data_IF_685130160794
#
_entry.id   IF_685130160794
#
_cell.length_a   1.000
_cell.length_b   1.000
_cell.length_c   1.000
_cell.angle_alpha   90.00
_cell.angle_beta   90.00
_cell.angle_gamma   90.00
#
_symmetry.space_group_name_H-M   'P 1'
#
loop_
_entity.id
_entity.type
_entity.pdbx_description
1 polymer ?
#
# COMPACT_ATOMS: atom_id res chain seq x y z
N UNK A 1 -22.49 -5.64 18.55
CA UNK A 1 -21.58 -4.15 18.59
C UNK A 1 -19.99 -4.29 19.18
N UNK A 2 -20.10 -5.22 20.25
CA UNK A 2 -18.97 -5.49 20.78
C UNK A 2 -17.76 -5.98 19.82
N UNK A 3 -17.87 -6.99 19.32
CA UNK A 3 -17.15 -7.54 18.44
C UNK A 3 -16.35 -6.55 17.38
N UNK A 4 -17.27 -5.79 16.64
CA UNK A 4 -16.67 -4.80 15.91
C UNK A 4 -15.89 -3.89 16.64
N UNK A 5 -16.00 -3.81 17.89
CA UNK A 5 -15.21 -2.67 18.54
C UNK A 5 -14.00 -2.97 18.89
N UNK A 6 -13.60 -4.55 18.81
CA UNK A 6 -13.12 -5.05 19.45
C UNK A 6 -11.72 -5.10 18.61
N UNK A 7 -12.25 -5.52 17.30
CA UNK A 7 -10.95 -5.70 16.08
C UNK A 7 -12.12 -4.62 15.08
N UNK A 8 -11.94 -3.01 15.62
CA UNK A 8 -11.62 -2.04 15.01
C UNK A 8 -10.70 -2.02 13.63
N UNK A 9 -9.62 -2.04 14.26
CA UNK A 9 -8.22 -2.60 13.47
C UNK A 9 -8.06 -3.39 11.92
N UNK A 10 -8.53 -4.14 12.58
CA UNK A 10 -8.70 -5.81 11.43
C UNK A 10 -9.69 -5.44 10.66
N UNK A 11 -10.80 -5.10 10.63
CA UNK A 11 -12.07 -3.65 9.87
C UNK A 11 -11.55 -2.71 9.34
N UNK A 12 -10.85 -1.90 9.56
CA UNK A 12 -9.95 -1.25 8.98
C UNK A 12 -9.02 -1.20 7.90
N UNK A 13 -8.33 -2.42 8.16
CA UNK A 13 -7.10 -3.08 7.29
C UNK A 13 -8.05 -3.61 6.46
N UNK A 14 -9.44 -4.37 6.43
CA UNK A 14 -10.38 -4.84 5.12
C UNK A 14 -10.52 -3.92 4.23
N UNK A 15 -10.94 -3.33 4.74
CA UNK A 15 -11.50 -2.19 4.22
C UNK A 15 -10.40 -0.96 3.41
N UNK A 16 -8.90 -1.08 3.78
CA UNK A 16 -7.73 -0.71 2.80
C UNK A 16 -7.79 -1.68 2.33
N UNK A 17 -7.40 -2.84 2.33
CA UNK A 17 -7.53 -3.67 1.01
C UNK A 17 -8.56 -3.88 -0.13
N UNK A 18 -9.55 -3.40 -0.01
CA UNK A 18 -10.43 -3.55 -0.71
C UNK A 18 -10.42 -1.40 -1.99
N UNK A 19 -9.70 -0.68 -0.62
CA UNK A 19 -9.36 0.78 -1.64
C UNK A 19 -8.41 0.31 -2.48
N UNK A 20 -7.34 -0.17 -1.63
CA UNK A 20 -6.14 -0.45 -2.65
C UNK A 20 -6.19 -1.17 -4.07
N UNK A 21 -7.21 -2.29 -4.13
CA UNK A 21 -7.69 -2.93 -5.37
C UNK A 21 -8.24 -1.96 -6.31
N UNK A 22 -9.22 -0.73 -5.78
CA UNK A 22 -9.37 0.07 -6.55
C UNK A 22 -8.57 0.99 -7.39
N UNK A 23 -7.44 1.19 -6.27
CA UNK A 23 -6.32 2.16 -6.29
C UNK A 23 -5.63 1.48 -7.67
N UNK A 24 -5.37 -0.04 -7.23
CA UNK A 24 -4.07 -0.69 -7.92
C UNK A 24 -4.88 -0.24 -9.76
N UNK A 25 -6.03 -0.63 -9.95
CA UNK A 25 -6.35 -0.62 -11.30
C UNK A 25 -6.63 0.58 -11.77
N UNK A 26 -6.82 1.68 -10.79
CA UNK A 26 -7.11 2.89 -11.53
C UNK A 26 -5.39 3.48 -11.99
N UNK A 27 -4.39 3.15 -10.82
CA UNK A 27 -2.69 3.82 -11.20
C UNK A 27 -2.21 3.04 -12.22
N UNK A 28 -2.66 1.91 -12.40
CA UNK A 28 -2.17 0.82 -14.06
C UNK A 28 -2.60 1.77 -15.01
N UNK A 29 -4.27 1.91 -15.01
CA UNK A 29 -4.42 2.94 -16.07
C UNK A 29 -4.17 3.88 -16.41
N UNK A 30 -3.98 5.16 -15.33
CA UNK A 30 -3.24 5.76 -15.28
C UNK A 30 -1.84 6.02 -15.76
N UNK A 31 -1.10 5.54 -15.03
CA UNK A 31 0.52 5.16 -15.57
C UNK A 31 0.45 4.85 -16.96
N UNK A 32 0.13 4.16 -17.84
CA UNK A 32 -0.18 3.50 -18.67
C UNK A 32 -0.07 5.09 -20.04
N UNK A 33 -0.74 5.98 -19.33
CA UNK A 33 -0.79 7.23 -19.83
C UNK A 33 -0.20 8.31 -19.57
N UNK A 34 0.04 8.47 -18.74
CA UNK A 34 1.02 9.65 -18.45
C UNK A 34 2.45 9.15 -17.83
N UNK A 35 3.11 7.80 -17.42
CA UNK A 35 3.70 7.36 -16.73
C UNK A 35 4.01 7.56 -15.23
N UNK A 36 4.80 6.31 -14.91
CA UNK A 36 4.68 6.03 -13.19
C UNK A 36 5.50 7.40 -12.31
N UNK A 37 6.18 8.64 -12.76
CA UNK A 37 6.83 9.43 -11.80
C UNK A 37 5.50 10.67 -12.29
N UNK A 38 4.80 10.42 -12.87
CA UNK A 38 3.84 11.75 -12.96
C UNK A 38 3.26 11.32 -11.86
N UNK A 39 2.52 10.10 -11.88
CA UNK A 39 1.23 9.35 -11.36
C UNK A 39 1.67 9.26 -9.97
N UNK A 40 2.80 8.92 -9.47
CA UNK A 40 3.78 9.40 -7.59
C UNK A 40 3.43 10.45 -7.16
N UNK A 41 3.71 11.45 -8.02
CA UNK A 41 3.62 12.88 -7.79
C UNK A 41 2.28 13.56 -7.46
N UNK A 42 1.85 13.40 -8.95
CA UNK A 42 0.17 13.79 -8.71
C UNK A 42 -0.63 13.15 -7.92
N UNK A 43 -0.68 11.94 -7.46
CA UNK A 43 -1.58 11.31 -6.75
C UNK A 43 -1.43 11.64 -5.42
N UNK A 44 -0.17 12.01 -4.97
CA UNK A 44 -0.49 12.89 -3.77
C UNK A 44 -0.81 14.23 -3.71
N UNK A 45 -0.34 14.84 -4.44
CA UNK A 45 -0.73 16.07 -4.38
C UNK A 45 -2.36 16.28 -4.61
N UNK A 46 -3.42 15.29 -5.04
CA UNK A 46 -4.72 15.45 -5.36
C UNK A 46 -5.15 14.54 -4.06
N UNK A 47 -4.49 13.63 -3.37
CA UNK A 47 -4.60 12.94 -2.72
C UNK A 47 -5.07 13.99 -1.02
N UNK A 48 -3.68 15.06 -0.77
CA UNK A 48 -3.65 16.11 -0.31
C UNK A 48 -4.71 16.63 -0.03
N UNK A 49 -5.29 17.25 -1.18
CA UNK A 49 -6.62 18.09 -1.46
C UNK A 49 -7.87 17.60 -1.11
N UNK A 50 -8.16 16.48 -0.85
CA UNK A 50 -8.88 15.44 -1.04
C UNK A 50 -9.11 15.42 0.60
N UNK A 51 -8.09 15.30 1.25
CA UNK A 51 -7.54 14.96 2.70
C UNK A 51 -7.75 16.24 3.10
N UNK A 52 -7.25 17.41 2.81
CA UNK A 52 -7.11 18.50 4.04
C UNK A 52 -8.49 19.25 3.71
N UNK A 53 -9.33 19.42 2.60
CA UNK A 53 -11.18 19.19 2.82
C UNK A 53 -11.03 18.54 3.85
N UNK A 54 -11.47 16.84 4.08
CA UNK A 54 -11.86 15.99 4.54
C UNK A 54 -11.41 16.78 5.98
N UNK A 55 -10.54 16.60 6.58
CA UNK A 55 -9.71 17.24 7.50
C UNK A 55 -10.37 18.95 8.06
N UNK A 56 -10.23 19.70 7.23
CA UNK A 56 -11.00 20.87 7.55
C UNK A 56 -12.95 20.96 8.17
N UNK A 57 -13.51 19.78 7.71
CA UNK A 57 -14.80 19.61 8.16
C UNK A 57 -14.83 18.97 9.24
N UNK A 58 -14.11 17.93 9.33
CA UNK A 58 -13.93 17.16 10.52
C UNK A 58 -13.20 17.30 11.72
N UNK A 59 -12.16 18.17 11.61
CA UNK A 59 -10.93 18.73 12.44
C UNK A 59 -11.22 20.44 12.69
N UNK A 60 -11.64 20.82 12.04
CA UNK A 60 -11.69 22.43 11.54
C UNK A 60 -10.75 22.97 11.25
N UNK A 61 -9.47 22.43 10.88
CA UNK A 61 -8.07 22.74 10.49
C UNK A 61 -7.89 22.51 9.11
N UNK A 62 -6.80 22.64 8.68
CA UNK A 62 -6.74 22.31 7.14
C UNK A 62 -5.28 21.58 7.32
N UNK A 63 -4.23 21.98 8.05
CA UNK A 63 -3.33 21.39 8.12
C UNK A 63 -3.07 20.68 9.57
N UNK A 64 -2.08 19.98 9.61
CA UNK A 64 -1.90 19.39 11.14
C UNK A 64 -0.66 20.06 11.72
N UNK A 65 -1.17 21.42 12.12
CA UNK A 65 -0.27 22.23 12.74
C UNK A 65 -0.47 22.16 14.68
N UNK A 66 -1.08 21.32 15.00
CA UNK A 66 -1.01 20.78 16.05
C UNK A 66 -0.14 19.88 16.86
N UNK A 67 -0.10 18.78 15.29
CA UNK A 67 1.02 17.99 15.28
C UNK A 67 2.53 18.25 16.34
N UNK A 68 2.20 17.56 17.26
CA UNK A 68 4.13 17.76 18.48
C UNK A 68 4.86 17.48 17.00
N UNK A 69 6.08 17.73 17.31
CA UNK A 69 7.23 17.64 17.22
C UNK A 69 7.92 16.18 16.68
N UNK A 70 7.63 15.68 17.84
CA UNK A 70 7.53 13.90 17.61
C UNK A 70 6.78 13.12 16.53
N UNK A 71 5.34 13.38 16.51
CA UNK A 71 4.51 13.92 15.57
C UNK A 71 5.25 13.60 13.92
N UNK A 72 6.06 14.83 13.89
CA UNK A 72 6.39 15.47 12.66
C UNK A 72 7.51 14.67 12.25
N UNK A 73 8.45 14.15 13.22
CA UNK A 73 9.73 13.77 13.02
C UNK A 73 9.46 12.29 12.86
N UNK A 74 8.58 11.61 13.28
CA UNK A 74 8.43 9.67 13.18
C UNK A 74 7.83 9.75 11.49
N UNK A 75 6.61 10.75 11.18
CA UNK A 75 5.57 10.63 10.00
C UNK A 75 6.97 11.49 8.97
N UNK A 76 7.28 12.06 9.05
CA UNK A 76 8.40 12.28 7.74
C UNK A 76 9.06 11.08 8.15
N UNK A 77 9.88 10.77 9.18
CA UNK A 77 10.47 9.48 8.41
C UNK A 77 10.02 8.56 7.78
N UNK A 78 8.58 7.91 8.24
CA UNK A 78 7.82 7.18 7.36
C UNK A 78 7.49 7.63 6.10
N UNK A 79 6.87 9.02 5.69
CA UNK A 79 6.63 9.50 4.24
C UNK A 79 7.80 9.03 3.03
N UNK A 80 9.26 9.34 4.21
CA UNK A 80 10.35 9.17 3.13
C UNK A 80 10.55 7.90 2.90
N UNK A 81 10.43 7.28 4.20
CA UNK A 81 11.14 5.48 3.80
C UNK A 81 10.05 4.75 3.14
N UNK A 82 9.09 4.72 3.35
CA UNK A 82 7.21 4.72 2.55
C UNK A 82 6.75 4.91 1.39
N UNK A 83 7.12 6.46 1.32
CA UNK A 83 6.61 6.89 -0.50
C UNK A 83 7.85 7.23 -1.09
N UNK A 84 8.66 7.95 -0.98
CA UNK A 84 9.94 8.11 -1.28
C UNK A 84 10.60 6.82 -1.56
N UNK A 85 11.37 6.15 -0.99
CA UNK A 85 12.35 4.97 -0.97
C UNK A 85 11.64 4.01 -1.31
N UNK A 86 10.55 3.56 -0.79
CA UNK A 86 9.65 2.20 -1.04
C UNK A 86 9.29 2.67 -2.23
N UNK A 87 8.12 3.58 -2.97
CA UNK A 87 7.66 3.61 -4.32
C UNK A 87 8.60 3.74 -5.12
N UNK A 88 9.74 4.42 -4.61
CA UNK A 88 10.93 4.22 -5.96
C UNK A 88 11.73 2.97 -6.18
N UNK A 89 11.45 1.95 -5.35
CA UNK A 89 12.14 1.22 -4.97
C UNK A 89 11.27 -0.19 -6.47
N UNK A 90 10.09 -0.20 -5.25
CA UNK A 90 9.04 -0.85 -6.44
C UNK A 90 9.40 -0.67 -7.61
N UNK A 91 9.30 0.89 -8.42
CA UNK A 91 8.74 1.11 -9.42
C UNK A 91 9.69 0.69 -10.48
N UNK A 92 10.95 1.05 -9.58
CA UNK A 92 12.14 0.53 -10.58
C UNK A 92 12.27 -1.15 -10.74
N UNK A 93 11.94 -1.94 -9.50
CA UNK A 93 11.61 -3.06 -10.08
C UNK A 93 11.09 -3.92 -10.81
N UNK A 94 9.78 -3.13 -10.99
CA UNK A 94 8.85 -3.29 -12.12
C UNK A 94 9.74 -3.06 -13.61
N UNK A 95 10.27 -2.54 -13.39
CA UNK A 95 11.06 -2.11 -14.69
C UNK A 95 12.39 -3.52 -15.49
N UNK A 96 12.54 -4.00 -14.53
CA UNK A 96 13.30 -4.69 -14.46
C UNK A 96 13.15 -6.37 -14.54
N UNK A 97 11.94 -6.80 -13.35
CA UNK A 97 12.00 -7.94 -13.49
C UNK A 97 10.29 -7.82 -13.38
N UNK A 98 9.80 -7.47 -13.93
CA UNK A 98 8.55 -7.13 -13.97
C UNK A 98 7.27 -7.04 -13.19
N UNK A 99 5.95 -6.52 -12.66
CA UNK A 99 5.36 -5.95 -12.03
C UNK A 99 4.69 -7.23 -11.08
N UNK A 100 4.69 -8.13 -11.40
CA UNK A 100 4.30 -9.70 -11.47
C UNK A 100 5.12 -10.44 -10.11
N UNK A 101 6.66 -10.56 -10.66
CA UNK A 101 7.75 -10.76 -9.69
C UNK A 101 8.16 -9.75 -8.61
N UNK A 102 8.25 -8.60 -8.76
CA UNK A 102 7.55 -7.54 -7.90
C UNK A 102 6.87 -7.67 -6.59
N UNK A 103 5.57 -7.84 -7.33
CA UNK A 103 4.51 -7.83 -6.38
C UNK A 103 4.48 -9.08 -5.73
N UNK A 104 4.87 -10.27 -5.90
CA UNK A 104 5.25 -11.48 -5.60
C UNK A 104 6.80 -11.10 -4.13
N UNK A 105 7.43 -10.40 -4.36
CA UNK A 105 8.31 -9.78 -3.52
C UNK A 105 7.91 -9.55 -2.12
N UNK A 106 6.79 -8.51 -2.76
CA UNK A 106 6.53 -7.57 -2.28
C UNK A 106 5.05 -8.15 -1.22
N UNK A 107 4.64 -9.55 -1.04
CA UNK A 107 4.31 -9.74 0.06
C UNK A 107 4.95 -10.76 0.87
N UNK A 108 6.36 -10.02 1.15
CA UNK A 108 7.16 -10.25 2.26
C UNK A 108 7.00 -9.05 3.34
N UNK A 109 5.88 -7.89 2.61
CA UNK A 109 5.57 -6.37 3.53
C UNK A 109 5.57 -7.17 4.75
N UNK A 110 4.46 -7.79 5.02
CA UNK A 110 3.95 -8.28 6.67
C UNK A 110 4.71 -8.73 7.16
N UNK A 111 5.76 -9.90 6.78
CA UNK A 111 6.49 -10.85 7.87
C UNK A 111 7.67 -9.78 8.18
N UNK A 112 8.15 -8.51 7.07
CA UNK A 112 9.16 -7.82 7.52
C UNK A 112 8.34 -6.23 8.57
N UNK A 113 7.11 -6.66 8.34
CA UNK A 113 6.19 -5.48 9.31
C UNK A 113 6.28 -5.93 10.98
N UNK A 114 6.29 -7.10 10.79
CA UNK A 114 6.04 -7.62 12.21
C UNK A 114 7.10 -8.26 12.80
N UNK A 115 8.61 -8.05 11.76
CA UNK A 115 9.87 -7.88 12.32
C UNK A 115 10.02 -6.47 12.88
N UNK A 116 9.82 -5.45 12.01
CA UNK A 116 10.12 -4.31 12.79
C UNK A 116 8.96 -3.48 13.37
N UNK A 117 8.36 -3.89 13.73
CA UNK A 117 6.98 -3.92 14.84
C UNK A 117 7.13 -4.29 16.15
N UNK A 118 7.71 -6.01 16.62
CA UNK A 118 8.92 -6.30 17.34
C UNK A 118 10.07 -5.62 17.72
N UNK A 119 10.59 -5.31 16.57
CA UNK A 119 12.28 -4.35 16.96
C UNK A 119 11.83 -3.02 17.55
N UNK A 120 11.70 -2.03 16.71
CA UNK A 120 10.87 -0.64 16.92
C UNK A 120 9.99 -0.32 18.33
N UNK A 121 8.90 -1.09 18.26
CA UNK A 121 7.35 -1.25 18.97
C UNK A 121 7.28 -1.87 20.19
N UNK A 122 8.26 -3.33 19.77
CA UNK A 122 8.03 -4.22 21.18
C UNK A 122 6.44 -5.27 20.91
N UNK A 123 5.86 -4.89 19.88
CA UNK A 123 4.72 -5.57 19.27
C UNK A 123 5.20 -7.26 19.55
N UNK A 124 3.73 -8.05 20.56
CA UNK A 124 4.49 -9.57 20.42
C UNK A 124 3.21 -10.17 19.89
N UNK A 125 3.11 -10.45 19.14
CA UNK A 125 2.40 -11.34 18.41
C UNK A 125 2.16 -12.92 18.98
N UNK A 126 0.52 -13.26 19.15
CA UNK A 126 0.59 -14.31 19.43
C UNK A 126 1.12 -15.60 18.43
N UNK A 127 1.06 -16.94 19.02
CA UNK A 127 1.39 -17.97 17.91
C UNK A 127 0.13 -18.11 16.67
N UNK A 128 -0.83 -17.81 16.78
CA UNK A 128 -2.01 -18.07 16.43
C UNK A 128 -1.78 -16.92 15.02
N UNK A 129 -1.10 -15.53 15.27
CA UNK A 129 -1.21 -14.67 14.15
C UNK A 129 -0.51 -15.25 13.56
N UNK A 130 0.95 -15.58 13.99
CA UNK A 130 2.23 -16.17 13.07
C UNK A 130 1.53 -17.21 11.89
N UNK A 131 0.50 -18.12 12.52
CA UNK A 131 -0.23 -19.67 11.36
C UNK A 131 -0.88 -18.74 10.43
N UNK A 132 -1.87 -17.78 11.14
CA UNK A 132 -2.74 -16.81 9.99
C UNK A 132 -1.61 -16.34 9.10
N UNK A 133 -0.86 -15.38 9.20
CA UNK A 133 0.02 -14.73 8.17
C UNK A 133 0.53 -16.18 7.90
N UNK A 134 1.49 -17.22 8.10
CA UNK A 134 1.41 -18.30 7.02
C UNK A 134 0.76 -18.79 6.11
N UNK A 135 -0.47 -18.84 6.45
CA UNK A 135 -1.66 -19.16 5.65
C UNK A 135 -1.75 -18.18 4.63
N UNK A 136 -2.10 -16.73 4.97
CA UNK A 136 -2.76 -15.57 4.21
C UNK A 136 -1.37 -15.54 3.46
N UNK A 137 0.16 -15.97 3.35
CA UNK A 137 1.54 -15.86 2.41
C UNK A 137 0.93 -16.69 1.53
N UNK A 138 0.62 -18.17 1.58
CA UNK A 138 0.83 -19.31 0.74
C UNK A 138 -0.34 -19.33 0.39
N UNK A 139 -1.59 -18.79 0.42
CA UNK A 139 -2.86 -18.33 -0.14
C UNK A 139 -2.45 -17.40 -1.07
N UNK A 140 -1.64 -16.04 -0.69
CA UNK A 140 -1.55 -15.38 -1.67
C UNK A 140 -0.19 -16.00 -2.89
N UNK A 141 0.35 -16.27 -2.37
CA UNK A 141 1.55 -17.04 -3.31
C UNK A 141 0.90 -17.57 -4.13
N UNK A 142 -0.22 -18.77 -3.77
CA UNK A 142 -0.77 -19.91 -4.80
C UNK A 142 -1.91 -18.51 -5.90
N UNK A 143 -2.34 -18.33 -5.70
CA UNK A 143 -3.09 -17.10 -6.30
C UNK A 143 -2.56 -16.44 -7.28
N UNK A 144 -1.01 -16.28 -7.09
CA UNK A 144 -1.07 -14.96 -7.96
C UNK A 144 0.45 -16.08 -8.88
N UNK A 145 1.35 -17.11 -8.30
CA UNK A 145 2.15 -18.20 -9.30
C UNK A 145 0.73 -18.86 -10.44
N UNK A 146 -0.33 -19.03 -10.14
CA UNK A 146 -1.08 -20.04 -10.81
C UNK A 146 -2.20 -19.08 -12.22
N UNK A 147 -1.47 -18.31 -11.78
CA UNK A 147 -2.54 -17.11 -12.74
C UNK A 147 -2.48 -17.03 -14.21
N UNK A 148 -1.43 -17.14 -14.56
CA UNK A 148 -0.59 -17.91 -15.91
C UNK A 148 -1.16 -18.85 -16.58
N UNK A 149 -2.56 -19.25 -16.75
CA UNK A 149 -2.76 -20.68 -17.21
C UNK A 149 -2.32 -20.80 -18.98
N UNK A 150 -1.50 -19.80 -19.27
CA UNK A 150 -0.78 -20.11 -20.47
C UNK A 150 0.69 -20.39 -20.01
N UNK A 151 0.89 -22.48 -20.00
CA UNK A 151 2.03 -22.51 -19.57
C UNK A 151 3.73 -21.95 -20.58
N UNK A 152 3.88 -20.81 -20.13
CA UNK A 152 5.22 -19.69 -20.19
C UNK A 152 5.85 -20.02 -18.70
N UNK A 153 6.75 -21.22 -18.93
CA UNK A 153 7.81 -21.72 -17.79
C UNK A 153 8.29 -20.48 -16.93
N UNK A 154 8.08 -20.17 -16.31
CA UNK A 154 9.03 -19.12 -15.24
C UNK A 154 9.88 -19.62 -15.75
N UNK A 155 10.71 -18.47 -16.61
CA UNK A 155 11.89 -18.66 -16.75
C UNK A 155 12.97 -17.39 -15.35
N UNK A 156 13.29 -18.62 -14.42
CA UNK A 156 13.86 -17.94 -13.36
C UNK A 156 15.20 -17.13 -13.26
N UNK A 157 15.58 -16.74 -14.56
CA UNK A 157 16.61 -16.40 -14.65
C UNK A 157 16.80 -14.41 -14.61
N UNK A 158 16.09 -14.32 -13.18
CA UNK A 158 15.58 -12.79 -12.78
C UNK A 158 16.85 -11.94 -12.42
N UNK A 159 16.76 -10.58 -13.16
CA UNK A 159 18.00 -10.24 -12.46
C UNK A 159 18.11 -10.04 -11.17
N UNK A 160 19.18 -10.06 -10.49
CA UNK A 160 19.45 -9.95 -9.29
C UNK A 160 18.96 -9.03 -8.55
N UNK A 161 19.40 -7.49 -9.56
CA UNK A 161 18.77 -6.23 -9.03
C UNK A 161 17.94 -5.49 -9.23
N UNK A 162 16.89 -6.21 -9.84
CA UNK A 162 15.05 -6.43 -9.95
C UNK A 162 14.36 -6.56 -8.62
N UNK A 163 15.59 -8.06 -8.03
CA UNK A 163 14.88 -8.85 -6.88
C UNK A 163 15.46 -7.91 -5.95
N UNK A 164 16.73 -7.11 -5.79
CA UNK A 164 17.15 -6.20 -4.64
C UNK A 164 16.28 -5.00 -4.64
N UNK A 165 16.14 -4.52 -5.58
CA UNK A 165 14.84 -3.20 -5.12
C UNK A 165 13.69 -4.00 -5.30
N UNK A 166 13.20 -4.93 -5.57
CA UNK A 166 11.57 -5.12 -5.26
C UNK A 166 11.60 -5.63 -3.55
N UNK A 167 13.04 -6.31 -3.32
CA UNK A 167 12.73 -6.28 -1.23
C UNK A 167 12.75 -5.25 -0.73
N UNK A 168 14.02 -4.18 -1.38
CA UNK A 168 14.25 -2.23 -1.21
C UNK A 168 12.66 -1.87 -0.80
N UNK A 169 12.16 -2.16 -1.83
CA UNK A 169 10.43 -1.62 -1.51
C UNK A 169 9.60 -2.44 -0.64
N UNK A 170 9.67 -3.60 -0.43
CA UNK A 170 9.00 -4.20 0.78
C UNK A 170 9.54 -3.95 1.90
N UNK A 171 10.75 -3.49 2.54
CA UNK A 171 11.36 -3.12 3.41
C UNK A 171 10.90 -1.93 3.65
N UNK A 172 10.88 -0.80 2.63
CA UNK A 172 10.68 0.55 2.69
C UNK A 172 9.08 0.78 3.05
N UNK A 173 8.25 0.06 2.40
CA UNK A 173 7.11 0.03 2.95
C UNK A 173 6.75 -0.52 4.22
N UNK A 174 7.12 -1.78 4.54
CA UNK A 174 7.09 -2.15 5.93
C UNK A 174 7.69 -0.80 7.48
N UNK A 175 8.63 -0.89 6.64
CA UNK A 175 9.42 0.21 7.70
C UNK A 175 8.57 1.61 7.72
N UNK A 176 8.23 2.02 6.76
CA UNK A 176 7.58 3.13 6.75
C UNK A 176 5.75 2.78 7.23
N UNK A 177 5.55 1.98 7.42
CA UNK A 177 3.88 1.07 8.18
C UNK A 177 4.32 1.57 9.93
N UNK A 178 5.31 0.78 10.24
CA UNK A 178 5.87 1.22 11.51
C UNK A 178 6.21 1.96 11.98
N UNK A 179 7.11 2.68 11.09
CA UNK A 179 6.89 4.47 11.79
C UNK A 179 5.95 4.95 11.45
N UNK A 180 5.00 4.89 10.87
CA UNK A 180 4.10 5.51 10.73
C UNK A 180 3.06 5.47 12.57
N UNK A 181 2.97 4.35 12.47
CA UNK A 181 2.31 3.91 14.10
C UNK A 181 3.12 4.17 15.00
N UNK A 182 4.65 4.62 14.83
CA UNK A 182 4.69 4.85 16.16
C UNK A 182 5.09 6.22 16.32
N UNK A 183 4.58 7.20 14.95
CA UNK A 183 4.55 8.76 14.74
C UNK A 183 3.11 9.07 15.43
N UNK A 184 1.68 8.03 15.30
CA UNK A 184 0.75 8.36 15.62
C UNK A 184 0.49 8.77 17.23
N UNK A 185 1.00 7.96 18.26
CA UNK A 185 1.00 8.18 19.37
C UNK A 185 -0.65 8.16 19.56
N UNK A 186 -0.81 9.07 19.98
CA UNK A 186 -2.22 9.83 20.39
C UNK A 186 -2.74 10.86 19.13
N UNK A 187 -2.46 11.03 18.35
CA UNK A 187 -2.93 11.73 17.31
C UNK A 187 -3.74 11.33 15.99
N UNK A 188 -4.10 12.18 15.44
CA UNK A 188 -5.25 11.46 14.47
C UNK A 188 -4.55 11.07 13.12
N UNK A 189 -5.34 10.08 12.93
CA UNK A 189 -4.72 9.60 11.84
C UNK A 189 -4.91 9.64 10.16
N UNK A 190 -5.98 10.76 10.24
CA UNK A 190 -6.17 11.47 8.73
C UNK A 190 -5.17 12.67 8.89
N UNK A 191 -4.97 13.08 9.69
CA UNK A 191 -3.82 14.12 10.11
C UNK A 191 -2.47 14.38 9.97
N UNK A 192 -2.07 12.96 10.65
CA UNK A 192 -1.01 12.27 10.86
C UNK A 192 -0.41 11.94 8.82
N UNK A 193 -1.37 11.12 8.63
CA UNK A 193 -1.54 10.93 6.62
C UNK A 193 -0.99 12.28 5.96
N UNK A 194 -1.46 13.48 6.53
CA UNK A 194 -0.90 14.53 5.69
C UNK A 194 0.17 14.75 5.81
N UNK A 195 0.77 14.52 7.25
CA UNK A 195 2.24 14.78 6.87
C UNK A 195 2.78 13.83 6.36
N UNK A 196 2.63 12.81 6.66
CA UNK A 196 3.35 12.04 5.26
C UNK A 196 3.13 12.54 4.06
N UNK A 197 2.02 12.54 3.66
CA UNK A 197 1.83 13.23 2.05
C UNK A 197 2.59 14.58 1.60
N UNK A 198 2.99 15.53 2.77
CA UNK A 198 3.50 16.51 2.74
C UNK A 198 5.07 15.95 2.55
N UNK A 199 5.51 15.45 3.22
CA UNK A 199 6.68 14.69 3.02
C UNK A 199 7.01 14.17 1.45
N UNK A 200 6.24 13.20 1.03
CA UNK A 200 6.06 12.25 -0.01
C UNK A 200 5.95 13.51 -1.08
N UNK A 201 5.24 14.66 -1.04
CA UNK A 201 5.36 15.57 -2.34
C UNK A 201 6.41 16.06 -2.29
N UNK A 202 7.05 16.43 -1.37
CA UNK A 202 8.57 17.43 -1.07
C UNK A 202 9.68 16.27 -1.65
N UNK A 203 9.80 14.92 -1.28
CA UNK A 203 10.37 14.28 -2.02
C UNK A 203 10.44 13.62 -3.37
N UNK A 204 9.22 13.44 -3.77
CA UNK A 204 8.92 13.45 -5.55
C UNK A 204 9.51 14.95 -6.54
N UNK A 205 8.97 15.91 -5.58
CA UNK A 205 9.12 17.24 -6.67
C UNK A 205 10.81 16.86 -6.51
N UNK A 206 11.44 16.64 -5.94
CA UNK A 206 12.88 17.03 -5.36
C UNK A 206 13.58 15.99 -6.26
N UNK A 207 12.87 14.56 -6.65
CA UNK A 207 13.26 13.81 -7.91
C UNK A 207 12.66 14.24 -9.08
N UNK A 208 11.81 14.80 -9.36
CA UNK A 208 11.46 15.30 -10.70
C UNK A 208 12.39 16.23 -10.58
N UNK A 209 12.81 17.14 -10.20
CA UNK A 209 13.41 18.21 -10.27
C UNK A 209 14.62 17.83 -10.79
N UNK A 210 15.55 16.80 -9.94
CA UNK A 210 16.98 16.30 -9.91
C UNK A 210 16.69 15.66 -11.39
N UNK A 211 16.08 14.78 -11.48
CA UNK A 211 15.44 13.55 -13.08
C UNK A 211 15.50 14.92 -14.57
N UNK A 212 15.22 16.11 -14.22
CA UNK A 212 14.68 17.13 -15.19
C UNK A 212 13.16 16.97 -15.82
N UNK A 213 12.39 16.10 -15.09
CA UNK A 213 11.08 15.81 -15.71
C UNK A 213 10.06 16.44 -15.48
N UNK A 214 10.15 18.03 -15.34
CA UNK A 214 9.08 18.34 -15.18
C UNK A 214 7.62 18.88 -16.34
N UNK A 215 8.69 18.74 -17.31
CA UNK A 215 7.57 18.34 -18.56
C UNK A 215 6.54 17.05 -18.95
N UNK A 216 7.31 16.18 -18.28
CA UNK A 216 6.38 14.70 -17.87
C UNK A 216 5.46 15.33 -17.27
N UNK A 217 4.95 16.14 -16.07
CA UNK A 217 4.17 16.86 -15.41
C UNK A 217 3.18 16.83 -15.58
N UNK A 218 3.77 18.26 -17.07
CA UNK A 218 2.84 18.93 -17.45
C UNK A 218 1.76 18.43 -18.67
N UNK A 219 2.66 17.47 -19.18
CA UNK A 219 2.07 16.57 -20.03
C UNK A 219 1.26 15.68 -19.62
N UNK A 220 1.18 14.95 -18.15
CA UNK A 220 0.14 14.25 -17.49
C UNK A 220 -0.71 15.17 -17.26
N UNK A 221 -0.99 16.42 -16.81
CA UNK A 221 -1.51 17.24 -16.43
C UNK A 221 -2.92 17.73 -17.47
N UNK A 222 -2.12 17.72 -18.83
CA UNK A 222 -3.33 18.15 -20.10
C UNK A 222 -4.02 16.53 -20.42
N UNK A 223 -3.75 15.19 -20.01
CA UNK A 223 -4.70 14.48 -20.04
C UNK A 223 -5.78 14.40 -19.38
N UNK A 224 -6.51 14.14 -19.92
CA UNK A 224 -8.06 14.41 -19.03
C UNK A 224 -8.25 13.08 -18.51
N UNK A 225 -8.03 11.66 -19.91
CA UNK A 225 -8.19 10.54 -19.32
C UNK A 225 -7.79 9.78 -18.28
N UNK A 226 -6.16 10.46 -18.16
CA UNK A 226 -5.00 9.75 -17.39
C UNK A 226 -5.34 10.80 -16.17
N UNK A 227 -6.08 11.77 -16.08
CA UNK A 227 -6.46 12.44 -14.85
C UNK A 227 -7.27 12.10 -14.16
N UNK A 228 -8.03 11.79 -15.26
CA UNK A 228 -9.55 11.06 -14.45
C UNK A 228 -8.92 9.96 -13.45
N UNK A 229 -8.67 9.16 -13.95
CA UNK A 229 -8.31 7.47 -13.64
C UNK A 229 -7.23 7.76 -12.45
N UNK A 230 -6.67 8.89 -12.32
CA UNK A 230 -5.66 9.17 -11.22
C UNK A 230 -6.17 9.96 -10.26
N UNK A 231 -7.12 10.78 -10.50
CA UNK A 231 -8.32 11.23 -9.55
C UNK A 231 -8.64 10.20 -8.73
N UNK A 232 -9.57 9.53 -9.29
CA UNK A 232 -10.28 8.28 -8.60
C UNK A 232 -9.15 7.51 -7.91
N UNK A 233 -8.13 6.98 -8.44
CA UNK A 233 -6.83 6.14 -7.52
C UNK A 233 -6.38 7.01 -6.22
N UNK A 234 -6.52 8.52 -6.41
CA UNK A 234 -5.87 9.17 -5.40
C UNK A 234 -7.01 9.56 -4.27
N UNK A 235 -8.34 9.23 -4.76
CA UNK A 235 -9.26 9.26 -3.59
C UNK A 235 -9.25 7.74 -2.67
N UNK A 236 -9.14 6.74 -3.08
CA UNK A 236 -9.13 5.74 -2.91
C UNK A 236 -7.88 5.45 -2.26
N UNK A 237 -6.40 5.85 -2.76
CA UNK A 237 -5.22 5.42 -2.16
C UNK A 237 -5.06 6.61 -1.29
N UNK A 238 -4.43 7.33 -1.45
CA UNK A 238 -3.52 7.90 -0.43
C UNK A 238 -4.56 8.80 0.60
N UNK A 239 -5.49 9.54 -0.16
CA UNK A 239 -6.98 9.83 0.60
C UNK A 239 -7.71 8.49 1.72
N UNK A 240 -8.05 7.71 0.91
CA UNK A 240 -8.85 6.69 2.00
C UNK A 240 -7.46 5.68 2.28
N UNK A 241 -7.01 5.05 1.71
CA UNK A 241 -6.50 4.02 1.70
C UNK A 241 -5.41 4.42 2.63
N UNK A 242 -4.24 5.16 2.75
CA UNK A 242 -3.23 5.14 3.75
C UNK A 242 -4.02 6.06 4.78
N UNK A 243 -5.46 6.98 5.04
CA UNK A 243 -5.80 7.27 6.25
C UNK A 243 -6.20 5.87 7.13
N UNK A 244 -6.66 5.21 6.75
CA UNK A 244 -7.47 4.03 6.97
C UNK A 244 -6.71 3.23 7.67
N UNK A 245 -5.26 3.17 6.05
CA UNK A 245 -4.16 2.25 7.08
C UNK A 245 -3.25 2.85 8.93
N UNK A 246 -3.46 3.50 8.64
CA UNK A 246 -2.99 4.35 9.76
C UNK A 246 -4.15 4.36 11.16
N UNK A 247 -5.32 4.16 10.76
CA UNK A 247 -6.91 3.75 11.57
C UNK A 247 -6.18 2.60 12.35
N UNK A 248 -6.01 1.54 10.77
CA UNK A 248 -5.64 -0.03 11.18
C UNK A 248 -4.51 -0.26 12.26
N UNK A 249 -3.09 0.36 11.92
CA UNK A 249 -1.81 0.10 12.52
C UNK A 249 -2.81 0.79 14.57
N UNK A 250 -3.25 2.10 14.11
CA UNK A 250 -3.26 2.64 15.58
C UNK A 250 -4.55 1.30 16.69
N UNK A 251 -5.13 0.58 16.14
CA UNK A 251 -5.87 -0.31 17.18
C UNK A 251 -5.31 -1.79 16.48
N UNK A 252 -4.59 -2.06 16.07
CA UNK A 252 -4.24 -3.55 16.06
C UNK A 252 -2.28 -3.23 15.72
N UNK A 253 -1.76 -4.75 15.88
CA UNK A 253 -0.73 -4.85 15.53
C UNK A 253 0.02 -5.04 14.18
N UNK A 254 1.00 -4.06 13.90
CA UNK A 254 1.11 -3.57 12.31
C UNK A 254 1.38 -4.89 11.38
N UNK A 255 1.98 -5.66 12.49
CA UNK A 255 2.21 -7.43 11.43
C UNK A 255 0.97 -7.65 10.89
N UNK A 256 -0.62 -7.76 11.90
CA UNK A 256 -1.44 -8.32 11.54
C UNK A 256 -2.45 -7.27 10.20
N UNK A 257 -2.34 -5.69 10.71
CA UNK A 257 -3.05 -4.72 9.73
C UNK A 257 -1.65 -4.83 8.41
N UNK A 258 -0.91 -5.04 8.47
CA UNK A 258 0.14 -5.46 6.78
C UNK A 258 -0.75 -6.57 6.33
N UNK A 259 -0.87 -8.12 6.73
CA UNK A 259 -0.98 -9.14 6.33
C UNK A 259 -2.45 -8.70 5.95
N UNK A 260 -3.61 -8.30 6.71
CA UNK A 260 -4.64 -8.26 6.00
C UNK A 260 -4.99 -7.27 4.90
N UNK A 261 -3.67 -5.88 4.84
CA UNK A 261 -3.95 -5.36 3.59
C UNK A 261 -3.25 -5.78 2.87
N UNK A 262 -2.48 -6.68 3.10
CA UNK A 262 -1.69 -7.40 1.54
C UNK A 262 -2.46 -8.57 0.68
N UNK A 263 -4.40 -8.87 1.11
CA UNK A 263 -5.15 -9.50 0.54
C UNK A 263 -5.76 -8.91 -0.72
N UNK A 264 -5.16 -7.39 -1.17
CA UNK A 264 -5.33 -6.75 -2.90
C UNK A 264 -5.07 -7.59 -3.57
N UNK A 265 -4.41 -9.04 -3.99
CA UNK A 265 -4.29 -9.61 -5.42
C UNK A 265 -5.68 -10.73 -5.02
N UNK A 266 -5.72 -10.67 -4.10
CA UNK A 266 -7.32 -11.76 -4.01
C UNK A 266 -8.42 -10.65 -4.66
N UNK A 267 -8.92 -9.42 -3.90
CA UNK A 267 -9.86 -8.72 -4.30
C UNK A 267 -9.51 -8.52 -5.54
N UNK A 268 -8.58 -8.07 -6.48
CA UNK A 268 -8.06 -7.73 -7.79
C UNK A 268 -8.87 -9.41 -8.50
N UNK A 269 -9.03 -10.75 -7.98
CA UNK A 269 -10.00 -11.53 -8.66
C UNK A 269 -11.52 -11.62 -9.09
N UNK A 270 -12.08 -10.47 -8.30
CA UNK A 270 -13.82 -10.32 -8.96
C UNK A 270 -13.65 -9.37 -10.01
N UNK A 271 -13.03 -8.20 -9.70
CA UNK A 271 -12.88 -6.73 -10.74
C UNK A 271 -12.11 -7.46 -12.08
N UNK A 272 -11.30 -8.14 -12.43
CA UNK A 272 -10.86 -9.03 -13.26
C UNK A 272 -12.02 -10.42 -13.76
N UNK A 273 -12.06 -10.78 -13.13
CA UNK A 273 -13.11 -11.68 -13.74
C UNK A 273 -14.51 -10.90 -14.63
N UNK A 274 -15.34 -9.54 -13.96
CA UNK A 274 -16.31 -8.76 -13.77
C UNK A 274 -15.74 -8.20 -15.35
N UNK A 275 -14.44 -7.13 -15.23
CA UNK A 275 -14.16 -6.40 -16.39
C UNK A 275 -13.84 -6.69 -17.24
N UNK A 276 -13.07 -7.70 -16.89
CA UNK A 276 -12.25 -8.19 -18.55
C UNK A 276 -11.76 -9.44 -18.41
N UNK A 277 -13.11 -10.26 -17.99
CA UNK A 277 -13.82 -11.87 -18.68
C UNK A 277 -12.56 -12.66 -18.56
N UNK A 278 -11.90 -12.62 -17.62
CA UNK A 278 -10.33 -13.53 -17.08
C UNK A 278 -11.22 -14.68 -16.59
N UNK A 279 -10.62 -15.63 -16.92
CA UNK A 279 -10.63 -17.12 -16.24
C UNK A 279 -10.07 -17.09 -15.60
N UNK A 280 -10.95 -17.96 -14.09
CA UNK A 280 -9.99 -17.67 -12.59
C UNK A 280 -9.74 -19.27 -12.64
N UNK A 281 -8.86 -19.70 -12.12
CA UNK A 281 -8.22 -21.17 -12.17
C UNK A 281 -8.87 -21.37 -11.01
N UNK A 282 -8.37 -22.93 -10.73
CA UNK A 282 -8.85 -23.72 -9.28
C UNK A 282 -7.78 -23.13 -8.74
N UNK A 283 -6.48 -23.00 -8.67
CA UNK A 283 -5.80 -22.44 -8.02
C UNK A 283 -5.58 -20.92 -7.36
N UNK A 284 -6.27 -20.32 -8.17
CA UNK A 284 -6.54 -19.13 -7.55
C UNK A 284 -8.09 -18.85 -6.85
N UNK A 285 -8.91 -20.05 -6.98
CA UNK A 285 -9.70 -19.88 -5.99
C UNK A 285 -9.40 -20.39 -4.71
N UNK A 286 -8.49 -21.91 -4.82
CA UNK A 286 -8.29 -22.55 -3.67
C UNK A 286 -7.09 -21.03 -2.27
N UNK A 287 -5.74 -21.02 -3.32
CA UNK A 287 -5.49 -19.68 -2.79
C UNK A 287 -6.01 -18.70 -2.25
N UNK A 288 -7.32 -17.73 -2.90
CA UNK A 288 -8.15 -17.07 -2.08
C UNK A 288 -8.43 -17.92 -1.15
N UNK A 289 -9.60 -18.89 -0.86
CA UNK A 289 -10.07 -19.32 -0.04
C UNK A 289 -8.79 -19.67 1.73
N UNK A 290 -7.62 -20.08 1.44
CA UNK A 290 -6.77 -20.21 2.01
C UNK A 290 -6.21 -19.39 2.74
N UNK A 291 -5.88 -17.82 2.16
CA UNK A 291 -5.44 -16.14 2.38
C UNK A 291 -6.94 -15.88 3.13
N UNK A 292 -8.12 -15.95 3.18
CA UNK A 292 -9.44 -15.73 3.76
C UNK A 292 -8.93 -16.75 5.32
N UNK A 293 -9.25 -17.81 5.55
CA UNK A 293 -9.12 -18.25 6.18
C UNK A 293 -7.55 -18.31 7.12
N UNK A 294 -7.15 -17.56 6.58
CA UNK A 294 -5.60 -17.12 7.31
C UNK A 294 -5.99 -16.35 7.94
N UNK A 295 -6.34 -15.02 7.14
CA UNK A 295 -6.96 -13.46 7.74
C UNK A 295 -8.25 -13.83 9.29
N UNK A 296 -8.65 -14.76 8.72
CA UNK A 296 -10.26 -15.26 9.69
C UNK A 296 -9.40 -15.27 11.28
N UNK A 297 -8.24 -15.89 11.45
CA UNK A 297 -7.31 -16.43 12.75
C UNK A 297 -6.82 -14.72 13.66
N UNK A 298 -6.99 -13.69 13.00
CA UNK A 298 -6.59 -12.72 13.19
C UNK A 298 -7.76 -11.85 14.08
N UNK A 299 -8.99 -12.64 14.18
CA UNK A 299 -10.36 -12.28 14.67
C UNK A 299 -10.63 -13.59 16.01
N UNK A 300 -9.76 -14.29 16.51
CA UNK A 300 -9.97 -15.46 17.27
C UNK A 300 -8.67 -14.65 18.54
#
# INVERSE_FOLDING_TARGET
>A
MEFFRDHYGEFAALLVAFFWTITALAFESASRRVGSLAVNLLRLIIGFIFLSIFVLFYRGMILPLDASGENWLWLTLSGLVGFVFGDLFLFKSYTIIGSRFAMLIMTLVPPVTAFFGWLIMGEKLKPMHYLGMALTFTGIAMAIFNRNGKGEKLSLKLAPSGILYAFGGAVGQALGLVLSKKGLTDYDPFAATQIRIITGIIGFAVLVTVMKRWNNIREALLNKAGMKTLSLGAFFGPFLGVSFSLVAVKFTEAGIASTIMALVPIFIIAPAVMLYKEKVTAAEITGAIISVAGVALFFM
#
